data_IF_085220993653
#
_entry.id   IF_085220993653
#
_cell.length_a   1.000
_cell.length_b   1.000
_cell.length_c   1.000
_cell.angle_alpha   90.00
_cell.angle_beta   90.00
_cell.angle_gamma   90.00
#
_symmetry.space_group_name_H-M   'P 1'
#
loop_
_entity.id
_entity.type
_entity.pdbx_description
1 polymer ?
#
# COMPACT_ATOMS: atom_id res chain seq x y z
N UNK A 1 -7.69 11.31 -7.66
CA UNK A 1 -8.70 11.53 -6.76
C UNK A 1 -8.64 11.81 -5.00
N UNK A 2 -7.72 12.67 -4.59
CA UNK A 2 -7.60 12.85 -3.29
C UNK A 2 -7.61 14.37 -2.93
N UNK A 3 -7.03 15.24 -3.83
CA UNK A 3 -6.56 16.89 -3.15
C UNK A 3 -7.88 17.65 -3.45
N UNK A 4 -9.29 17.41 -3.74
CA UNK A 4 -10.44 18.32 -3.48
C UNK A 4 -10.97 18.00 -2.26
N UNK A 5 -11.32 17.19 -0.84
CA UNK A 5 -11.56 17.45 0.12
C UNK A 5 -10.61 17.80 1.17
N UNK A 6 -9.29 18.45 0.85
CA UNK A 6 -8.48 19.09 1.82
C UNK A 6 -8.84 20.86 1.88
N UNK A 7 -9.75 21.04 0.50
CA UNK A 7 -9.23 22.72 -0.15
C UNK A 7 -10.90 22.87 0.61
N UNK A 8 -12.03 22.15 0.79
CA UNK A 8 -13.16 22.32 1.28
C UNK A 8 -13.30 22.57 2.51
N UNK A 9 -12.37 21.56 2.90
CA UNK A 9 -12.33 21.48 4.82
C UNK A 9 -11.81 22.59 5.04
N UNK A 10 -10.44 23.38 4.42
CA UNK A 10 -9.92 24.47 4.76
C UNK A 10 -11.11 25.48 5.06
N UNK A 11 -12.09 25.97 3.85
CA UNK A 11 -12.81 27.13 2.98
C UNK A 11 -14.29 26.92 4.03
N UNK A 12 -14.28 25.59 4.63
CA UNK A 12 -15.33 25.59 5.70
C UNK A 12 -15.02 26.30 7.01
N UNK A 13 -13.50 25.74 7.31
CA UNK A 13 -13.06 25.89 8.56
C UNK A 13 -13.18 27.86 8.65
N UNK A 14 -12.57 28.68 7.24
CA UNK A 14 -12.19 29.87 7.18
C UNK A 14 -13.94 30.42 7.27
N UNK A 15 -14.70 30.19 6.92
CA UNK A 15 -16.20 31.15 6.52
C UNK A 15 -16.96 30.53 8.19
N UNK A 16 -16.17 29.19 8.75
CA UNK A 16 -16.64 29.27 10.04
C UNK A 16 -15.92 30.26 11.27
N UNK A 17 -15.23 30.47 10.80
CA UNK A 17 -14.40 31.39 11.81
C UNK A 17 -14.90 32.74 11.49
N UNK A 18 -15.16 33.11 9.93
CA UNK A 18 -15.42 34.10 9.70
C UNK A 18 -16.81 34.55 10.34
N UNK A 19 -17.65 33.36 10.56
CA UNK A 19 -19.05 33.53 11.01
C UNK A 19 -18.75 34.34 12.38
N UNK A 20 -17.77 33.51 13.56
CA UNK A 20 -17.60 33.58 14.46
C UNK A 20 -17.37 34.99 15.01
N UNK A 21 -16.31 35.59 14.31
CA UNK A 21 -15.97 36.97 14.48
C UNK A 21 -16.82 37.68 13.85
N UNK A 22 -17.29 37.70 13.20
CA UNK A 22 -18.57 38.40 12.66
C UNK A 22 -19.87 38.42 14.14
N UNK A 23 -20.22 37.54 14.26
CA UNK A 23 -21.02 37.41 15.40
C UNK A 23 -20.55 37.59 16.96
N UNK A 24 -18.93 37.59 17.13
CA UNK A 24 -18.57 38.41 18.11
C UNK A 24 -18.62 40.15 18.38
N UNK A 25 -18.56 40.54 17.09
CA UNK A 25 -18.13 42.27 16.93
C UNK A 25 -19.93 42.86 16.72
N UNK A 26 -21.09 42.12 16.57
CA UNK A 26 -22.07 42.23 16.81
C UNK A 26 -23.04 42.62 17.64
N UNK A 27 -22.73 41.06 18.73
CA UNK A 27 -22.86 41.00 20.19
C UNK A 27 -22.30 42.38 21.28
N UNK A 28 -20.79 42.76 20.83
CA UNK A 28 -20.45 43.13 21.73
C UNK A 28 -21.49 44.82 21.47
N UNK A 29 -21.78 44.91 20.44
CA UNK A 29 -22.83 46.59 20.11
C UNK A 29 -23.80 46.69 21.17
N UNK A 30 -24.77 45.56 21.37
CA UNK A 30 -25.95 45.32 21.73
C UNK A 30 -26.15 44.89 22.93
N UNK A 31 -25.10 44.56 23.76
CA UNK A 31 -25.24 44.64 25.45
C UNK A 31 -23.85 45.14 26.32
N UNK A 32 -24.10 46.19 25.70
CA UNK A 32 -23.27 47.04 26.97
C UNK A 32 -24.50 47.97 27.88
N UNK A 33 -25.01 47.44 28.19
CA UNK A 33 -26.72 47.22 29.32
C UNK A 33 -26.15 46.66 30.62
N UNK A 34 -25.47 47.29 31.84
CA UNK A 34 -25.48 47.52 33.06
C UNK A 34 -25.79 46.07 33.47
N UNK A 35 -25.68 44.82 33.12
CA UNK A 35 -25.47 43.52 33.86
C UNK A 35 -24.46 43.22 34.02
N UNK A 36 -23.76 42.51 34.89
CA UNK A 36 -22.48 42.72 35.27
C UNK A 36 -21.70 41.40 34.96
N UNK A 37 -22.59 40.95 34.16
CA UNK A 37 -22.11 40.08 32.85
C UNK A 37 -21.74 40.25 31.60
N UNK A 38 -20.26 40.58 31.37
CA UNK A 38 -20.40 40.65 30.02
C UNK A 38 -20.80 39.90 28.55
N UNK A 39 -21.65 40.72 27.73
CA UNK A 39 -21.83 39.40 26.72
C UNK A 39 -20.89 38.68 25.84
N UNK A 40 -19.87 38.90 26.17
CA UNK A 40 -18.11 38.40 25.79
C UNK A 40 -18.27 36.75 26.63
N UNK A 41 -18.65 37.12 28.33
CA UNK A 41 -18.31 36.04 29.09
C UNK A 41 -19.72 34.80 28.86
N UNK A 42 -20.78 35.04 28.13
CA UNK A 42 -21.63 34.23 27.57
C UNK A 42 -21.40 33.70 26.44
N UNK A 43 -20.67 34.82 25.24
CA UNK A 43 -20.28 33.81 23.94
C UNK A 43 -18.93 33.23 24.42
N UNK A 44 -18.13 33.45 25.15
CA UNK A 44 -17.30 32.64 25.51
C UNK A 44 -17.51 31.18 25.94
N UNK A 45 -18.30 30.94 27.06
CA UNK A 45 -18.69 29.99 27.64
C UNK A 45 -19.86 29.05 26.77
N UNK A 46 -20.39 29.52 26.27
CA UNK A 46 -21.62 28.51 25.53
C UNK A 46 -21.12 28.15 23.81
N UNK A 47 -20.38 29.06 23.38
CA UNK A 47 -19.88 29.00 21.84
C UNK A 47 -18.54 28.31 22.12
N UNK A 48 -17.40 29.31 22.21
CA UNK A 48 -16.02 29.20 22.16
C UNK A 48 -15.57 27.89 22.86
N UNK A 49 -15.95 27.86 24.62
CA UNK A 49 -15.48 26.90 25.67
C UNK A 49 -15.67 25.11 24.99
N UNK A 50 -16.91 25.20 24.41
CA UNK A 50 -17.16 23.60 23.60
C UNK A 50 -16.30 23.14 22.29
N UNK A 51 -16.49 24.68 21.57
CA UNK A 51 -15.29 24.46 20.78
C UNK A 51 -13.80 23.83 20.69
N UNK A 52 -13.66 24.45 21.90
CA UNK A 52 -12.28 24.74 22.27
C UNK A 52 -12.25 22.95 22.51
N UNK A 53 -12.58 22.50 23.87
CA UNK A 53 -13.08 21.57 24.14
C UNK A 53 -13.17 20.41 23.15
N UNK A 54 -13.83 20.85 22.91
CA UNK A 54 -14.09 19.27 21.32
C UNK A 54 -12.83 19.59 20.45
N UNK A 55 -12.35 20.69 20.00
CA UNK A 55 -10.79 20.31 19.40
C UNK A 55 -9.48 20.15 20.36
N UNK A 56 -9.37 19.97 21.72
CA UNK A 56 -8.73 18.93 22.39
C UNK A 56 -8.98 17.69 22.51
N UNK A 57 -10.03 17.73 22.89
CA UNK A 57 -10.55 16.40 22.74
C UNK A 57 -10.54 15.48 21.44
N UNK A 58 -10.80 16.00 20.40
CA UNK A 58 -10.48 15.44 18.98
C UNK A 58 -9.25 15.26 18.52
N UNK A 59 -7.64 16.20 18.87
CA UNK A 59 -6.86 16.65 18.84
C UNK A 59 -5.82 15.28 19.57
N UNK A 60 -6.57 15.16 21.09
CA UNK A 60 -6.10 13.99 21.85
C UNK A 60 -6.63 12.35 21.55
N UNK A 61 -7.67 12.83 20.92
CA UNK A 61 -8.03 10.85 20.16
C UNK A 61 -7.07 10.77 18.92
N UNK A 62 -7.23 11.72 18.39
CA UNK A 62 -6.27 11.86 17.16
C UNK A 62 -4.55 11.33 17.21
N UNK A 63 -4.39 12.46 17.92
CA UNK A 63 -3.00 12.23 18.57
C UNK A 63 -2.16 10.97 19.33
N UNK A 64 -3.29 10.12 19.86
CA UNK A 64 -2.84 8.46 20.28
C UNK A 64 -3.31 7.41 19.40
N UNK A 65 -4.87 8.08 18.34
CA UNK A 65 -4.88 7.02 17.44
C UNK A 65 -4.04 6.58 16.72
N UNK A 66 -3.38 7.87 15.66
CA UNK A 66 -1.73 8.05 15.31
C UNK A 66 -0.70 6.63 14.99
N UNK A 67 -0.14 6.76 16.56
CA UNK A 67 1.05 6.02 16.82
C UNK A 67 0.41 4.74 17.81
N UNK A 68 -0.72 4.40 17.81
CA UNK A 68 -1.68 3.35 18.25
C UNK A 68 -1.52 2.77 16.68
N UNK A 69 -2.51 3.12 15.89
CA UNK A 69 -2.34 2.59 14.73
C UNK A 69 -0.85 1.97 14.03
N UNK A 70 -0.04 2.91 13.73
CA UNK A 70 1.45 3.29 13.28
C UNK A 70 2.01 1.71 13.96
N UNK A 71 1.64 1.31 15.45
CA UNK A 71 2.02 0.53 15.94
C UNK A 71 1.92 -1.24 15.84
N UNK A 72 0.25 -1.15 15.66
CA UNK A 72 -0.14 -2.53 15.15
C UNK A 72 -0.06 -2.69 13.55
N UNK A 73 0.21 -1.29 12.91
CA UNK A 73 0.62 -1.78 11.46
C UNK A 73 1.69 -2.20 11.29
N UNK A 74 3.03 -1.67 12.26
CA UNK A 74 4.18 -2.14 12.04
C UNK A 74 3.90 -3.73 12.17
N UNK A 75 3.39 -4.38 13.78
CA UNK A 75 3.45 -5.29 13.94
C UNK A 75 3.19 -6.57 13.24
N UNK A 76 1.88 -6.00 12.58
CA UNK A 76 1.17 -7.11 11.30
C UNK A 76 1.38 -7.55 10.11
N UNK A 77 2.17 -6.00 10.17
CA UNK A 77 3.01 -6.29 8.53
C UNK A 77 3.37 -7.24 8.17
N UNK A 78 4.98 -7.57 9.20
CA UNK A 78 5.64 -8.96 9.03
C UNK A 78 4.47 -9.98 8.75
N UNK A 79 3.77 -10.60 9.71
CA UNK A 79 3.09 -11.39 9.75
C UNK A 79 1.99 -11.83 8.70
N UNK A 80 1.69 -11.04 7.80
CA UNK A 80 0.80 -10.57 6.59
C UNK A 80 1.29 -11.47 5.79
N UNK A 81 2.61 -10.76 5.41
CA UNK A 81 3.67 -11.23 4.60
C UNK A 81 3.79 -12.55 4.71
N UNK A 82 4.34 -13.16 5.92
CA UNK A 82 4.37 -14.64 6.24
C UNK A 82 3.17 -15.41 6.36
N UNK A 83 2.69 -14.86 5.76
CA UNK A 83 1.24 -15.35 5.55
C UNK A 83 1.25 -15.74 4.13
N UNK A 84 1.30 -14.89 3.60
CA UNK A 84 1.30 -15.20 1.72
C UNK A 84 2.35 -16.10 1.49
N UNK A 85 3.67 -15.80 2.11
CA UNK A 85 4.65 -16.86 2.05
C UNK A 85 4.29 -18.42 2.02
N UNK A 86 4.00 -18.21 3.00
CA UNK A 86 3.22 -20.13 3.70
C UNK A 86 2.14 -20.12 2.28
N UNK A 87 1.61 -19.80 1.78
CA UNK A 87 0.83 -19.71 1.02
C UNK A 87 0.92 -20.08 -0.49
N UNK A 88 1.69 -19.56 -0.52
CA UNK A 88 2.84 -19.46 -1.88
C UNK A 88 3.37 -20.66 -2.05
N UNK A 89 3.69 -21.25 -0.89
CA UNK A 89 4.73 -22.71 -0.73
C UNK A 89 3.78 -23.58 -0.83
N UNK A 90 2.85 -23.34 0.06
CA UNK A 90 1.70 -24.68 -0.44
C UNK A 90 1.15 -24.62 -1.80
N UNK A 91 0.98 -23.84 -2.63
CA UNK A 91 0.38 -23.66 -4.07
C UNK A 91 1.95 -23.72 -4.80
N UNK A 92 3.18 -24.01 -4.55
CA UNK A 92 4.29 -24.48 -5.22
C UNK A 92 4.46 -26.00 -4.54
N UNK A 93 4.42 -26.48 -3.94
CA UNK A 93 4.19 -27.92 -3.78
C UNK A 93 3.22 -28.33 -4.57
N UNK A 94 1.91 -28.11 -4.65
CA UNK A 94 0.98 -28.58 -5.45
C UNK A 94 1.52 -28.66 -6.83
N UNK A 95 2.10 -27.45 -7.43
CA UNK A 95 2.67 -27.59 -8.69
C UNK A 95 3.51 -28.45 -8.56
N UNK A 96 4.29 -28.69 -8.14
CA UNK A 96 5.59 -29.80 -8.01
C UNK A 96 5.36 -30.67 -8.40
N UNK A 97 4.09 -31.18 -7.09
CA UNK A 97 3.30 -32.67 -7.60
C UNK A 97 2.76 -32.80 -8.45
N UNK A 98 2.07 -31.95 -9.37
CA UNK A 98 1.36 -32.61 -10.58
C UNK A 98 2.23 -32.62 -11.70
N UNK A 99 4.18 -31.62 -11.49
CA UNK A 99 4.32 -31.91 -12.57
C UNK A 99 5.80 -33.04 -12.12
N UNK A 100 5.88 -33.42 -11.18
CA UNK A 100 6.56 -33.91 -10.93
C UNK A 100 8.02 -33.52 -10.65
N UNK A 101 8.56 -32.43 -10.92
CA UNK A 101 9.37 -31.73 -10.93
C UNK A 101 9.25 -30.32 -11.19
N UNK A 102 10.38 -29.35 -10.13
CA UNK A 102 9.66 -27.41 -11.18
C UNK A 102 9.66 -27.94 -12.67
N UNK A 103 8.57 -27.04 -12.96
CA UNK A 103 8.88 -27.02 -14.54
C UNK A 103 9.49 -25.90 -15.07
N UNK A 104 9.68 -24.90 -13.92
CA UNK A 104 10.78 -23.71 -14.26
C UNK A 104 11.87 -23.99 -14.44
N UNK A 105 12.28 -23.92 -15.90
CA UNK A 105 13.72 -23.91 -16.30
C UNK A 105 14.70 -22.42 -16.94
N UNK A 106 15.48 -22.08 -16.44
CA UNK A 106 16.53 -20.90 -16.69
C UNK A 106 17.24 -21.27 -18.19
N UNK A 107 17.41 -22.71 -18.16
CA UNK A 107 18.32 -23.19 -18.94
C UNK A 107 17.83 -23.06 -20.93
N UNK A 108 18.40 -22.92 -21.77
CA UNK A 108 18.27 -22.82 -22.93
C UNK A 108 17.48 -23.79 -23.54
N UNK A 109 17.43 -25.22 -23.48
CA UNK A 109 16.43 -26.29 -24.02
C UNK A 109 18.06 -26.97 -24.24
N UNK A 110 19.30 -26.74 -24.20
CA UNK A 110 20.19 -27.85 -24.87
C UNK A 110 20.39 -29.17 -24.13
N UNK A 111 19.81 -29.24 -22.79
CA UNK A 111 19.45 -30.60 -22.25
C UNK A 111 19.00 -31.89 -22.56
N UNK A 112 17.49 -30.70 -23.70
CA UNK A 112 16.62 -32.24 -24.04
C UNK A 112 17.07 -32.84 -25.19
N UNK A 113 16.85 -34.11 -25.13
CA UNK A 113 17.70 -35.24 -25.45
C UNK A 113 16.30 -35.88 -27.10
N UNK A 114 15.20 -35.46 -26.58
CA UNK A 114 13.88 -36.05 -27.25
C UNK A 114 13.61 -34.90 -28.13
N UNK A 115 12.78 -35.04 -29.61
CA UNK A 115 12.05 -34.30 -29.66
C UNK A 115 10.99 -33.60 -29.02
N UNK A 116 11.22 -32.08 -29.61
CA UNK A 116 9.65 -31.09 -28.91
C UNK A 116 8.70 -30.98 -30.12
N UNK A 117 7.90 -30.84 -29.38
CA UNK A 117 6.12 -31.42 -30.67
C UNK A 117 5.75 -30.22 -30.65
N UNK A 118 6.01 -29.44 -29.60
CA UNK A 118 5.10 -28.11 -29.36
C UNK A 118 5.82 -27.22 -28.69
N UNK A 119 5.68 -25.53 -28.74
CA UNK A 119 6.18 -24.59 -28.28
C UNK A 119 5.59 -23.42 -28.23
N UNK A 120 5.49 -22.73 -26.69
CA UNK A 120 4.47 -21.22 -26.95
C UNK A 120 5.14 -20.82 -26.01
N UNK A 121 4.76 -18.94 -26.10
CA UNK A 121 4.93 -18.50 -24.82
C UNK A 121 3.88 -18.26 -23.80
N UNK A 122 4.50 -18.33 -22.66
CA UNK A 122 4.09 -18.54 -21.07
C UNK A 122 4.26 -17.32 -20.51
N UNK A 123 3.57 -16.99 -19.98
CA UNK A 123 3.77 -15.37 -19.37
C UNK A 123 2.82 -15.32 -18.30
N UNK A 124 3.54 -14.42 -17.27
CA UNK A 124 2.03 -14.18 -16.27
C UNK A 124 2.91 -12.69 -15.53
N UNK A 125 1.92 -11.58 -14.99
CA UNK A 125 2.52 -10.73 -14.59
C UNK A 125 2.01 -10.35 -13.60
N UNK A 126 2.52 -9.41 -12.30
CA UNK A 126 1.58 -9.58 -11.04
C UNK A 126 2.24 -7.93 -10.62
N UNK A 127 1.37 -6.89 -10.10
CA UNK A 127 1.66 -5.99 -9.89
C UNK A 127 1.74 -5.78 -7.82
N UNK A 128 2.29 -5.65 -7.43
CA UNK A 128 2.69 -5.33 -5.86
C UNK A 128 3.19 -3.84 -5.56
N UNK A 129 2.17 -3.15 -4.56
CA UNK A 129 2.46 -2.35 -4.09
C UNK A 129 2.83 -2.25 -2.46
N UNK A 130 3.73 -1.81 -1.80
CA UNK A 130 3.81 -1.68 -0.98
C UNK A 130 2.80 -0.87 0.27
N UNK A 131 2.20 -1.23 1.40
CA UNK A 131 1.74 -0.66 2.14
C UNK A 131 2.42 0.41 2.98
N UNK A 132 1.03 1.31 3.02
CA UNK A 132 1.56 2.67 3.61
C UNK A 132 2.61 2.69 5.17
N UNK A 133 2.32 1.37 5.33
CA UNK A 133 3.12 1.23 6.79
C UNK A 133 4.25 0.78 6.62
N UNK A 134 4.41 0.16 5.56
CA UNK A 134 5.66 -0.58 4.98
C UNK A 134 6.76 0.80 4.74
N UNK A 135 5.97 1.42 3.58
CA UNK A 135 6.92 3.28 3.28
C UNK A 135 6.86 3.61 4.58
N UNK A 136 6.55 4.22 5.46
CA UNK A 136 6.78 4.42 6.59
C UNK A 136 7.67 4.34 7.67
N UNK A 137 7.79 3.02 7.54
CA UNK A 137 8.64 2.22 8.28
C UNK A 137 10.22 2.48 7.46
N UNK A 138 9.92 1.91 6.32
CA UNK A 138 11.20 2.64 5.45
C UNK A 138 11.58 3.72 5.37
N UNK A 139 11.17 4.94 5.41
CA UNK A 139 11.16 6.30 5.95
C UNK A 139 11.92 6.12 6.82
N UNK A 140 11.88 5.84 8.26
CA UNK A 140 11.83 6.04 9.46
C UNK A 140 13.50 5.44 9.34
N UNK A 141 13.41 4.38 8.74
CA UNK A 141 15.12 3.35 8.64
C UNK A 141 15.95 4.21 7.58
N UNK A 142 15.36 5.22 6.68
CA UNK A 142 16.02 5.63 5.90
C UNK A 142 16.75 6.71 6.54
N UNK A 143 16.18 7.26 7.34
CA UNK A 143 16.48 8.61 8.69
C UNK A 143 17.72 7.95 9.50
N UNK A 144 17.59 7.26 10.32
CA UNK A 144 18.54 6.21 10.81
C UNK A 144 19.75 6.05 10.39
N UNK A 145 19.38 5.19 8.49
CA UNK A 145 20.58 4.64 8.04
C UNK A 145 20.36 3.20 8.27
N UNK A 146 20.68 2.20 7.16
CA UNK A 146 20.38 0.87 7.12
C UNK A 146 19.48 0.20 5.80
N UNK A 147 20.22 -0.79 5.79
CA UNK A 147 19.30 -1.83 4.57
C UNK A 147 17.80 -1.99 5.48
N UNK A 148 17.12 -1.17 3.75
CA UNK A 148 15.80 -1.28 3.47
C UNK A 148 14.74 -2.87 3.32
N UNK A 149 15.21 -3.33 4.41
CA UNK A 149 14.93 -4.95 4.08
C UNK A 149 13.92 -5.24 3.87
N UNK A 150 12.70 -4.01 4.41
CA UNK A 150 10.98 -4.69 3.79
C UNK A 150 10.89 -4.44 2.43
N UNK A 151 11.46 -3.72 1.91
CA UNK A 151 11.11 -3.49 0.33
C UNK A 151 11.87 -4.65 -0.48
N UNK A 152 13.59 -4.68 0.19
CA UNK A 152 13.56 -6.33 -0.64
C UNK A 152 12.38 -7.70 -0.58
N UNK A 153 11.75 -7.71 0.59
CA UNK A 153 11.15 -8.90 1.10
C UNK A 153 10.00 -8.60 0.50
N UNK A 154 9.25 -7.36 -0.01
CA UNK A 154 8.03 -6.97 -0.93
C UNK A 154 8.74 -7.81 -2.31
N UNK A 155 9.68 -7.35 -2.81
CA UNK A 155 10.18 -7.37 -4.50
C UNK A 155 10.27 -9.34 -4.04
N UNK A 156 10.58 -9.78 -3.33
CA UNK A 156 11.28 -11.45 -3.57
C UNK A 156 9.86 -11.93 -3.14
N UNK A 157 8.52 -11.30 -2.59
CA UNK A 157 7.82 -12.31 -2.49
C UNK A 157 7.04 -12.21 -4.05
N UNK A 158 6.79 -10.74 -4.42
CA UNK A 158 6.21 -10.52 -5.68
C UNK A 158 6.86 -11.42 -6.76
N UNK A 159 8.00 -11.55 -7.20
CA UNK A 159 9.12 -12.79 -7.53
C UNK A 159 8.81 -13.89 -7.54
N UNK A 160 8.47 -14.35 -6.45
CA UNK A 160 7.72 -15.51 -5.54
C UNK A 160 6.89 -16.35 -6.50
N UNK A 161 5.44 -15.04 -6.48
CA UNK A 161 4.70 -14.95 -6.95
C UNK A 161 3.67 -15.28 -8.32
N UNK A 162 4.99 -14.15 -8.91
CA UNK A 162 5.01 -14.49 -10.03
C UNK A 162 5.61 -15.48 -10.81
N UNK A 163 6.58 -16.20 -10.44
CA UNK A 163 6.93 -17.69 -10.64
C UNK A 163 5.74 -18.67 -10.78
N UNK A 164 5.45 -18.84 -9.47
CA UNK A 164 4.21 -19.47 -8.75
C UNK A 164 2.69 -19.20 -10.42
N UNK A 165 2.32 -18.24 -10.40
CA UNK A 165 1.63 -17.83 -11.66
C UNK A 165 2.19 -18.31 -12.64
N UNK A 166 3.28 -18.36 -13.31
CA UNK A 166 4.07 -18.85 -14.23
C UNK A 166 3.78 -20.31 -14.58
N UNK A 167 3.96 -21.08 -12.93
CA UNK A 167 3.58 -22.56 -13.06
C UNK A 167 2.07 -22.61 -12.94
N UNK A 168 1.64 -22.07 -12.69
CA UNK A 168 -0.34 -22.43 -12.52
C UNK A 168 -0.58 -21.82 -14.54
N UNK A 169 -0.05 -21.25 -15.02
CA UNK A 169 -0.27 -20.51 -16.23
C UNK A 169 -0.06 -22.16 -17.28
N UNK A 170 1.31 -22.59 -17.14
CA UNK A 170 1.93 -23.56 -17.63
C UNK A 170 1.00 -24.93 -17.35
N UNK A 171 0.53 -25.21 -16.70
CA UNK A 171 -0.52 -26.49 -16.40
C UNK A 171 -1.79 -26.07 -16.84
N UNK A 172 -2.43 -24.89 -16.80
CA UNK A 172 -3.35 -24.51 -17.63
C UNK A 172 -3.03 -24.76 -18.95
N UNK A 173 -2.54 -24.20 -19.41
CA UNK A 173 -2.06 -24.61 -21.22
C UNK A 173 -1.36 -26.11 -21.61
N UNK A 174 -1.30 -26.80 -20.44
CA UNK A 174 -0.65 -28.04 -20.86
C UNK A 174 0.54 -28.37 -21.14
N UNK A 175 1.44 -27.38 -20.63
CA UNK A 175 3.07 -27.60 -20.86
C UNK A 175 3.69 -28.42 -20.09
N UNK A 176 4.67 -28.87 -20.75
CA UNK A 176 4.92 -30.14 -19.96
C UNK A 176 6.65 -29.11 -18.94
N UNK A 177 6.99 -28.47 -19.64
CA UNK A 177 8.41 -27.76 -19.17
C UNK A 177 8.49 -26.14 -19.31
N UNK A 178 8.66 -25.46 -19.04
CA UNK A 178 8.75 -24.12 -19.44
C UNK A 178 10.59 -23.36 -19.55
N UNK A 179 10.66 -23.32 -20.40
CA UNK A 179 12.10 -23.21 -20.58
C UNK A 179 12.92 -21.24 -20.85
N UNK A 180 13.94 -20.76 -20.19
CA UNK A 180 14.57 -19.75 -20.23
C UNK A 180 13.41 -18.53 -19.91
N UNK A 181 13.35 -18.98 -18.46
CA UNK A 181 12.14 -18.35 -17.77
C UNK A 181 13.25 -16.89 -17.16
N UNK A 182 13.00 -15.90 -17.58
CA UNK A 182 12.96 -14.31 -17.49
C UNK A 182 12.23 -13.91 -16.20
N UNK A 183 12.36 -13.24 -15.23
CA UNK A 183 11.89 -11.85 -14.70
C UNK A 183 12.63 -10.79 -14.82
N UNK A 184 11.62 -10.09 -15.56
CA UNK A 184 11.73 -8.50 -15.80
C UNK A 184 10.90 -7.97 -14.51
N UNK A 185 11.38 -6.77 -14.04
CA UNK A 185 11.15 -5.46 -13.10
C UNK A 185 10.95 -4.52 -13.12
N UNK A 186 9.53 -3.60 -13.70
CA UNK A 186 9.32 -2.69 -14.08
C UNK A 186 8.37 -1.88 -12.81
N UNK A 187 9.21 -0.48 -12.69
CA UNK A 187 8.80 0.21 -11.56
C UNK A 187 7.31 1.27 -12.00
N UNK A 188 6.57 0.82 -11.45
CA UNK A 188 4.65 1.76 -11.61
C UNK A 188 5.09 2.84 -11.28
N UNK A 189 5.39 3.74 -11.49
CA UNK A 189 5.57 5.14 -10.49
C UNK A 189 4.56 6.11 -11.47
N UNK A 190 3.22 6.39 -10.61
CA UNK A 190 2.39 7.44 -11.19
C UNK A 190 2.70 8.83 -11.33
N UNK A 191 2.53 9.14 -13.11
CA UNK A 191 2.94 10.36 -13.20
C UNK A 191 2.68 11.74 -12.25
N UNK A 192 1.58 11.46 -11.36
CA UNK A 192 1.25 12.91 -9.74
C UNK A 192 2.18 12.62 -9.12
N UNK A 193 2.71 11.67 -8.88
CA UNK A 193 4.03 11.02 -7.78
C UNK A 193 5.48 11.88 -8.04
N UNK A 194 5.13 12.63 -7.16
CA UNK A 194 6.71 13.57 -7.63
C UNK A 194 8.02 12.97 -6.67
N UNK A 195 7.63 11.95 -5.89
CA UNK A 195 8.63 11.17 -5.65
C UNK A 195 8.26 9.84 -4.74
N UNK A 196 8.87 8.84 -5.14
CA UNK A 196 9.26 7.58 -4.49
C UNK A 196 8.12 6.71 -5.69
N UNK A 197 8.66 4.98 -5.76
CA UNK A 197 8.27 3.71 -6.13
C UNK A 197 7.10 3.31 -5.39
N UNK A 198 6.01 3.58 -5.95
CA UNK A 198 4.17 3.25 -5.64
C UNK A 198 3.86 1.47 -5.72
N UNK A 199 4.66 1.37 -6.75
CA UNK A 199 4.28 -0.20 -7.07
C UNK A 199 5.66 -0.62 -7.78
N UNK A 200 5.52 -2.06 -7.65
CA UNK A 200 6.17 -2.83 -8.30
C UNK A 200 5.88 -3.82 -9.49
N UNK A 201 5.75 -3.85 -10.59
CA UNK A 201 5.60 -4.88 -11.56
C UNK A 201 6.71 -5.83 -12.02
N UNK A 202 6.11 -6.76 -11.59
CA UNK A 202 6.92 -8.30 -11.84
C UNK A 202 6.43 -9.48 -13.16
N UNK A 203 7.05 -9.06 -13.87
CA UNK A 203 6.72 -10.08 -15.26
C UNK A 203 7.85 -10.90 -15.66
N UNK A 204 7.17 -12.16 -15.88
CA UNK A 204 7.94 -13.63 -15.41
C UNK A 204 7.68 -14.26 -16.84
N UNK A 205 8.22 -14.63 -17.28
CA UNK A 205 8.06 -15.06 -19.34
C UNK A 205 8.67 -16.39 -19.63
N UNK A 206 8.60 -17.24 -20.18
CA UNK A 206 9.38 -18.09 -20.64
C UNK A 206 8.32 -18.81 -22.03
N UNK A 207 9.28 -20.01 -22.26
CA UNK A 207 8.86 -20.86 -23.19
C UNK A 207 8.38 -22.01 -23.51
N UNK A 208 7.02 -22.17 -22.83
CA UNK A 208 6.52 -23.61 -22.97
C UNK A 208 6.74 -24.52 -24.27
N UNK A 209 6.96 -25.78 -23.65
CA UNK A 209 7.05 -27.03 -24.35
C UNK A 209 6.52 -28.57 -24.22
N UNK A 210 6.06 -29.11 -25.34
CA UNK A 210 5.82 -30.45 -24.89
C UNK A 210 6.25 -31.03 -25.46
N UNK A 211 6.98 -31.93 -24.65
CA UNK A 211 7.84 -33.52 -25.55
C UNK A 211 6.97 -34.27 -26.91
N UNK A 212 7.68 -34.55 -27.91
CA UNK A 212 7.05 -35.40 -28.56
C UNK A 212 6.78 -36.90 -28.18
#
# INVERSE_FOLDING_TARGET
>A
MGFRGTRASFLALAVMLSILAISTNVSAQYWYGDTGVGGADILFVFCLLPLILFGVVFGLIWGVSYPVMFVIGALTSGSRMDXRMRGLVVREQASIDHFGRDPLSSLRGTHIVGGVAETGLVYSSIVYAPSHWQLLIAWFNNLVGGRVGILHSVVAVARAEAKQRLREKAQEMGWEEVLNVRLDTAEMTPTSAKKGIRAVEIFAYGTGIRYS
#
